data_IF_174961905484
#
_entry.id   IF_174961905484
#
_cell.length_a   1.000
_cell.length_b   1.000
_cell.length_c   1.000
_cell.angle_alpha   90.00
_cell.angle_beta   90.00
_cell.angle_gamma   90.00
#
_symmetry.space_group_name_H-M   'P 1'
#
loop_
_entity.id
_entity.type
_entity.pdbx_description
1 polymer ?
#
# COMPACT_ATOMS: atom_id res chain seq x y z
N UNK A 1 12.40 7.64 -24.81
CA UNK A 1 12.99 8.54 -23.59
C UNK A 1 13.53 7.47 -22.83
N UNK A 2 15.11 7.09 -22.82
CA UNK A 2 15.12 5.27 -21.81
C UNK A 2 15.98 6.07 -20.44
N UNK A 3 14.86 5.43 -19.47
CA UNK A 3 15.52 5.42 -17.92
C UNK A 3 16.58 4.90 -17.83
N UNK A 4 17.40 5.64 -17.46
CA UNK A 4 19.15 4.76 -17.10
C UNK A 4 18.55 4.13 -15.58
N UNK A 5 19.42 3.00 -15.79
CA UNK A 5 19.60 1.63 -14.78
C UNK A 5 20.81 2.20 -13.79
N UNK A 6 20.49 2.52 -12.34
CA UNK A 6 21.36 2.71 -11.64
C UNK A 6 20.79 2.30 -9.92
N UNK A 7 21.27 1.47 -9.21
CA UNK A 7 21.61 1.65 -7.90
C UNK A 7 21.29 -0.22 -7.44
N UNK A 8 21.71 -0.53 -6.80
CA UNK A 8 22.28 -1.92 -6.41
C UNK A 8 22.50 -2.20 -5.25
N UNK A 9 21.30 -2.04 -4.21
CA UNK A 9 21.03 -2.80 -2.70
C UNK A 9 19.71 -1.24 -2.48
N UNK A 10 19.36 -2.31 -1.23
CA UNK A 10 17.99 -2.62 -1.33
C UNK A 10 17.44 -1.02 -0.50
N UNK A 11 16.35 -0.49 -1.03
CA UNK A 11 15.20 0.53 -0.56
C UNK A 11 14.78 -0.05 0.70
N UNK A 12 14.54 0.15 1.74
CA UNK A 12 13.83 -0.05 2.93
C UNK A 12 12.29 0.73 2.49
N UNK A 13 11.53 0.37 2.61
CA UNK A 13 9.82 0.88 2.48
C UNK A 13 8.77 0.61 3.72
N UNK A 14 8.62 0.82 4.33
CA UNK A 14 7.54 0.66 5.37
C UNK A 14 6.82 1.37 5.03
N UNK A 15 5.26 0.59 4.65
CA UNK A 15 3.78 0.95 4.25
C UNK A 15 2.78 0.40 5.64
N UNK A 16 2.32 1.58 5.50
CA UNK A 16 1.26 1.29 6.47
C UNK A 16 -0.28 1.68 5.70
N UNK A 17 -1.21 1.02 5.59
CA UNK A 17 -2.14 0.88 5.21
C UNK A 17 -3.64 0.71 6.09
N UNK A 18 -4.16 1.87 6.25
CA UNK A 18 -5.35 2.14 7.12
C UNK A 18 -6.77 2.14 6.08
N UNK A 19 -7.75 1.28 6.80
CA UNK A 19 -9.35 2.07 6.19
C UNK A 19 -10.35 1.78 7.23
N UNK A 20 -11.27 2.51 7.12
CA UNK A 20 -12.41 2.40 7.64
C UNK A 20 -13.56 1.34 7.26
N UNK A 21 -13.90 0.85 7.86
CA UNK A 21 -15.09 -0.10 7.48
C UNK A 21 -16.28 -0.41 8.41
N UNK A 22 -17.83 -0.11 8.26
CA UNK A 22 -19.28 -0.39 8.59
C UNK A 22 -18.39 -1.86 9.55
N UNK A 23 -18.79 -2.03 10.55
CA UNK A 23 -19.34 -3.05 11.26
C UNK A 23 -20.37 -3.97 10.62
N UNK A 24 -20.49 -5.39 10.89
CA UNK A 24 -21.70 -5.95 10.83
C UNK A 24 -22.03 -6.95 11.73
N UNK A 25 -22.72 -6.52 13.31
CA UNK A 25 -22.98 -7.39 14.17
C UNK A 25 -23.41 -8.68 14.09
N UNK A 26 -24.14 -8.63 12.82
CA UNK A 26 -24.85 -10.14 12.48
C UNK A 26 -23.68 -11.38 12.03
N UNK A 27 -22.63 -11.13 11.86
CA UNK A 27 -22.03 -12.15 11.50
C UNK A 27 -20.63 -12.06 12.01
N UNK A 28 -20.46 -13.48 13.04
CA UNK A 28 -19.96 -13.84 13.41
C UNK A 28 -17.91 -14.49 13.15
N UNK A 29 -18.30 -14.36 11.98
CA UNK A 29 -17.01 -14.57 10.99
C UNK A 29 -16.57 -13.65 10.06
N UNK A 30 -17.10 -12.41 10.50
CA UNK A 30 -16.59 -11.11 9.43
C UNK A 30 -17.36 -9.70 10.46
N UNK A 31 -16.39 -9.38 11.20
CA UNK A 31 -17.53 -8.30 11.99
C UNK A 31 -17.29 -6.85 11.06
N UNK A 32 -16.56 -6.84 10.14
CA UNK A 32 -16.42 -5.96 9.04
C UNK A 32 -17.31 -6.18 7.83
N UNK A 33 -18.02 -5.06 7.10
CA UNK A 33 -18.66 -4.81 5.24
C UNK A 33 -17.52 -4.59 4.62
N UNK A 34 -16.37 -4.69 5.48
CA UNK A 34 -14.89 -3.72 4.23
C UNK A 34 -13.89 -5.04 4.16
N UNK A 35 -13.71 -5.72 3.74
CA UNK A 35 -11.98 -6.43 3.04
C UNK A 35 -11.24 -5.26 2.24
N UNK A 36 -9.87 -4.91 2.98
CA UNK A 36 -8.83 -4.15 2.07
C UNK A 36 -7.81 -5.27 1.03
N UNK A 37 -7.56 -5.56 0.23
CA UNK A 37 -6.49 -6.11 0.08
C UNK A 37 -5.54 -5.74 -0.97
N UNK A 38 -4.44 -5.29 -0.27
CA UNK A 38 -3.40 -4.98 -1.09
C UNK A 38 -2.65 -5.54 -1.63
N UNK A 39 -1.83 -5.38 -3.32
CA UNK A 39 -0.96 -6.16 -3.76
C UNK A 39 0.18 -4.94 -4.36
N UNK A 40 0.86 -5.59 -4.27
CA UNK A 40 2.22 -4.34 -4.82
C UNK A 40 2.77 -4.86 -6.18
N UNK A 41 3.00 -4.54 -6.81
CA UNK A 41 3.73 -4.51 -8.44
C UNK A 41 4.52 -3.78 -8.60
N UNK A 42 6.27 -4.44 -8.31
CA UNK A 42 6.98 -3.63 -8.23
C UNK A 42 7.88 -2.95 -9.50
N UNK A 43 7.19 -3.72 -10.51
CA UNK A 43 7.64 -3.53 -12.17
C UNK A 43 6.32 -3.97 -13.08
N UNK A 44 6.52 -2.52 -13.77
CA UNK A 44 5.07 -2.98 -14.73
C UNK A 44 5.77 -3.45 -16.52
N UNK A 45 6.88 -3.59 -16.33
CA UNK A 45 7.29 -4.14 -17.99
C UNK A 45 7.22 -5.64 -17.62
N UNK A 46 7.53 -6.68 -16.41
CA UNK A 46 7.95 -7.47 -15.78
C UNK A 46 6.32 -8.44 -15.75
N UNK A 47 5.94 -8.61 -17.35
CA UNK A 47 4.89 -9.43 -17.49
C UNK A 47 5.13 -10.98 -17.84
N UNK A 48 4.40 -11.74 -16.56
CA UNK A 48 4.59 -13.50 -16.87
C UNK A 48 4.12 -13.56 -18.30
N UNK A 49 4.76 -14.54 -18.86
CA UNK A 49 4.01 -15.37 -20.55
C UNK A 49 2.52 -16.23 -19.95
N UNK A 50 1.72 -15.59 -20.83
CA UNK A 50 0.25 -15.56 -20.26
C UNK A 50 -0.75 -15.36 -19.54
N UNK A 51 0.22 -13.59 -18.85
CA UNK A 51 -0.74 -12.65 -18.20
C UNK A 51 -1.24 -11.72 -18.93
N UNK A 52 -2.23 -11.34 -18.44
CA UNK A 52 -2.11 -9.24 -19.05
C UNK A 52 -1.56 -8.64 -18.24
N UNK A 53 -1.82 -9.00 -16.24
CA UNK A 53 -0.86 -8.11 -15.67
C UNK A 53 0.43 -8.51 -15.26
N UNK A 54 1.18 -7.31 -15.00
CA UNK A 54 2.59 -6.99 -14.77
C UNK A 54 2.53 -8.30 -13.35
N UNK A 55 3.74 -8.58 -12.76
CA UNK A 55 4.45 -9.37 -11.73
C UNK A 55 3.51 -8.65 -10.35
N UNK A 56 2.94 -9.40 -9.46
CA UNK A 56 2.59 -8.95 -7.95
C UNK A 56 3.65 -9.52 -7.42
N UNK A 57 3.49 -9.20 -5.80
CA UNK A 57 3.99 -9.50 -5.11
C UNK A 57 2.78 -8.97 -3.65
N UNK A 58 2.90 -9.59 -2.25
CA UNK A 58 2.45 -9.29 -1.18
C UNK A 58 3.22 -8.69 -0.40
N UNK A 59 2.54 -7.47 -0.20
CA UNK A 59 3.63 -6.52 0.51
C UNK A 59 3.54 -7.06 2.11
N UNK A 60 1.74 -6.30 2.80
CA UNK A 60 1.48 -6.71 3.59
C UNK A 60 1.18 -8.29 4.58
N UNK A 61 1.70 -9.31 3.68
CA UNK A 61 1.84 -10.77 4.20
C UNK A 61 2.57 -10.98 5.25
N UNK A 62 1.97 -11.96 6.26
CA UNK A 62 2.65 -11.50 7.79
C UNK A 62 3.49 -13.56 7.30
N UNK A 63 3.48 -14.17 6.44
CA UNK A 63 4.18 -15.48 6.09
C UNK A 63 4.07 -15.59 4.72
N UNK A 64 4.78 -16.16 3.87
CA UNK A 64 5.18 -16.47 2.68
C UNK A 64 4.42 -18.16 2.43
N UNK A 65 4.82 -18.45 3.04
CA UNK A 65 4.00 -19.81 3.18
C UNK A 65 3.43 -20.58 4.57
N UNK A 66 2.07 -20.37 4.32
CA UNK A 66 1.06 -20.69 5.70
C UNK A 66 0.25 -21.76 5.61
N UNK A 67 0.14 -22.81 6.84
CA UNK A 67 -0.87 -23.82 6.85
C UNK A 67 -2.17 -23.30 6.34
N UNK A 68 -3.04 -23.82 6.08
CA UNK A 68 -4.60 -23.84 6.00
C UNK A 68 -4.94 -23.04 7.35
N UNK A 69 -4.73 -23.67 8.67
CA UNK A 69 -5.25 -23.10 9.81
C UNK A 69 -4.69 -21.82 10.03
N UNK A 70 -3.41 -21.76 10.01
CA UNK A 70 -3.17 -20.32 10.03
C UNK A 70 -3.27 -19.27 9.14
N UNK A 71 -4.01 -19.38 8.26
CA UNK A 71 -4.63 -18.77 7.25
C UNK A 71 -6.04 -18.12 7.43
N UNK A 72 -6.40 -19.51 8.20
CA UNK A 72 -7.89 -18.89 8.94
C UNK A 72 -7.87 -17.95 10.41
N UNK A 73 -6.61 -18.65 11.15
CA UNK A 73 -6.31 -17.00 12.46
C UNK A 73 -5.83 -16.22 12.18
N UNK A 74 -4.79 -16.07 11.01
CA UNK A 74 -3.73 -14.73 11.50
C UNK A 74 -3.78 -13.65 10.57
N UNK A 75 -4.33 -14.24 9.06
CA UNK A 75 -3.78 -13.54 8.12
C UNK A 75 -5.02 -12.19 7.92
N UNK A 76 -4.80 -10.95 9.09
CA UNK A 76 -5.40 -9.93 8.80
C UNK A 76 -6.94 -9.78 8.71
N UNK A 77 -7.56 -10.61 8.70
CA UNK A 77 -9.13 -10.39 8.26
C UNK A 77 -9.78 -9.96 9.06
N UNK A 78 -9.44 -9.30 9.96
CA UNK A 78 -10.38 -8.33 11.01
C UNK A 78 -9.49 -7.68 11.10
N UNK A 79 -8.19 -6.93 10.52
CA UNK A 79 -7.23 -5.68 10.55
C UNK A 79 -8.19 -4.54 9.88
N UNK A 80 -8.71 -3.73 10.55
CA UNK A 80 -8.58 -2.29 9.67
C UNK A 80 -6.92 -1.60 9.51
N UNK A 81 -5.72 -2.36 10.09
CA UNK A 81 -4.43 -1.67 9.82
C UNK A 81 -3.69 -2.99 9.56
N UNK A 82 -3.18 -2.67 8.02
CA UNK A 82 -1.70 -3.57 7.92
C UNK A 82 -0.75 -2.61 7.60
N UNK A 83 0.35 -3.44 8.11
CA UNK A 83 1.67 -2.51 8.27
C UNK A 83 2.46 -3.73 7.63
N UNK A 84 3.55 -3.23 7.43
CA UNK A 84 4.50 -4.48 6.41
C UNK A 84 5.68 -3.14 5.91
N UNK A 85 6.89 -3.96 6.32
CA UNK A 85 8.26 -3.06 5.72
C UNK A 85 9.06 -4.30 5.04
N UNK A 86 9.07 -3.47 3.84
CA UNK A 86 9.81 -4.78 2.82
C UNK A 86 11.05 -4.03 2.19
N UNK A 87 12.23 -4.51 1.79
CA UNK A 87 13.25 -3.92 1.61
C UNK A 87 13.35 -4.65 0.06
N UNK A 88 13.42 -3.81 -1.37
CA UNK A 88 13.23 -3.65 -2.77
C UNK A 88 15.18 -3.08 -3.48
N UNK A 89 15.89 -3.96 -3.73
CA UNK A 89 17.01 -3.38 -4.64
C UNK A 89 16.31 -2.41 -5.92
N UNK A 90 17.07 -1.20 -5.65
CA UNK A 90 16.73 -0.15 -6.95
C UNK A 90 16.53 -0.42 -8.38
N UNK A 91 17.07 -1.22 -9.33
CA UNK A 91 16.78 -1.87 -10.01
C UNK A 91 16.15 -2.96 -10.46
N UNK A 92 15.11 -3.67 -9.29
CA UNK A 92 14.21 -4.26 -9.26
C UNK A 92 12.53 -3.31 -9.61
N UNK A 93 12.99 -2.02 -9.26
CA UNK A 93 11.79 -1.10 -9.23
C UNK A 93 11.67 -0.44 -10.36
N UNK A 94 10.35 -0.89 -10.95
CA UNK A 94 10.32 0.84 -12.23
C UNK A 94 8.67 0.34 -12.51
N UNK A 95 8.21 1.98 -11.80
CA UNK A 95 6.74 2.23 -12.05
C UNK A 95 6.11 1.36 -10.69
N UNK A 96 6.94 1.52 -9.59
CA UNK A 96 6.10 0.71 -8.74
C UNK A 96 4.75 0.80 -8.14
N UNK A 97 3.73 0.39 -8.13
CA UNK A 97 2.18 0.85 -7.73
C UNK A 97 1.73 -0.11 -6.90
N UNK A 98 0.86 0.22 -6.17
CA UNK A 98 0.02 -0.47 -5.26
C UNK A 98 -1.36 -0.94 -5.69
N UNK A 99 -2.24 -1.87 -5.96
CA UNK A 99 -3.56 -2.09 -6.20
C UNK A 99 -4.22 -1.92 -4.88
N UNK A 100 -4.81 -1.60 -4.67
CA UNK A 100 -5.77 -1.56 -3.72
C UNK A 100 -7.25 -2.13 -4.45
N UNK A 101 -7.27 -3.53 -3.56
CA UNK A 101 -8.60 -3.98 -4.19
C UNK A 101 -9.68 -3.63 -2.91
N UNK A 102 -10.71 -3.29 -3.25
CA UNK A 102 -12.28 -3.05 -2.25
C UNK A 102 -12.86 -4.27 -2.35
N UNK A 103 -13.16 -5.29 -1.09
CA UNK A 103 -13.70 -6.20 -1.20
C UNK A 103 -14.96 -5.93 -0.04
N UNK A 104 -16.11 -5.91 -0.66
CA UNK A 104 -17.57 -5.02 -0.22
C UNK A 104 -18.17 -6.76 -0.16
N UNK A 105 -18.47 -6.83 1.41
CA UNK A 105 -18.97 -8.02 1.99
C UNK A 105 -20.29 -7.42 2.14
N UNK A 106 -21.86 -8.28 2.71
CA UNK A 106 -22.58 -8.26 2.67
C UNK A 106 -23.57 -9.51 3.13
N UNK A 107 -23.62 -9.63 4.28
CA UNK A 107 -23.94 -11.46 4.88
C UNK A 107 -23.18 -12.51 4.47
N UNK A 108 -21.48 -11.75 4.74
CA UNK A 108 -20.98 -12.76 4.51
C UNK A 108 -20.60 -13.64 3.60
N UNK A 109 -21.75 -12.54 1.92
CA UNK A 109 -21.49 -12.89 0.79
C UNK A 109 -20.87 -11.82 -0.31
N UNK A 110 -20.37 -11.92 -1.26
CA UNK A 110 -20.12 -10.62 -2.23
C UNK A 110 -21.50 -9.64 -2.80
N UNK A 111 -21.01 -8.21 -1.95
CA UNK A 111 -22.00 -7.53 -1.72
C UNK A 111 -22.90 -7.22 -3.29
N UNK A 112 -23.80 -7.65 -3.73
CA UNK A 112 -24.61 -7.72 -5.22
C UNK A 112 -25.21 -6.34 -5.33
N UNK A 113 -24.90 -5.56 -4.83
CA UNK A 113 -25.62 -4.11 -4.71
C UNK A 113 -24.84 -2.82 -4.30
N UNK A 114 -24.29 -2.01 -5.03
CA UNK A 114 -23.93 -0.82 -4.63
C UNK A 114 -23.10 -0.63 -3.64
N UNK A 115 -22.23 -1.65 -3.34
CA UNK A 115 -21.16 -1.00 -2.23
C UNK A 115 -20.73 0.23 -1.59
N UNK A 116 -20.91 0.41 -0.18
CA UNK A 116 -20.46 1.53 0.09
C UNK A 116 -18.92 1.94 -0.46
N UNK A 117 -18.63 3.22 -0.45
CA UNK A 117 -17.16 3.53 -0.87
C UNK A 117 -16.48 4.17 0.30
N UNK A 118 -15.38 2.91 0.64
CA UNK A 118 -14.78 2.92 2.07
C UNK A 118 -13.76 4.36 1.99
N UNK A 119 -13.75 4.82 2.89
CA UNK A 119 -12.42 5.91 3.24
C UNK A 119 -11.11 5.07 3.66
N UNK A 120 -9.56 5.29 3.24
CA UNK A 120 -8.76 4.87 2.85
C UNK A 120 -7.50 5.39 3.35
N UNK A 121 -6.54 4.93 4.37
CA UNK A 121 -5.07 5.88 3.96
C UNK A 121 -4.02 5.27 3.91
N UNK A 122 -3.27 5.23 2.99
CA UNK A 122 -1.86 4.55 2.42
C UNK A 122 -0.62 5.84 2.88
N UNK A 123 0.05 4.95 3.98
CA UNK A 123 1.35 5.73 4.95
C UNK A 123 2.53 5.12 3.84
N UNK A 124 3.39 5.36 2.98
CA UNK A 124 4.33 5.17 2.60
C UNK A 124 5.91 5.84 2.78
N UNK A 125 6.72 4.98 3.41
CA UNK A 125 7.54 5.88 3.65
C UNK A 125 8.84 5.45 2.65
N UNK A 126 9.87 6.04 2.11
CA UNK A 126 10.34 5.38 1.04
C UNK A 126 12.18 6.01 1.25
N UNK A 127 12.71 5.33 1.67
CA UNK A 127 14.35 5.70 1.41
C UNK A 127 14.80 4.79 1.07
N UNK A 128 15.83 6.12 0.02
CA UNK A 128 16.83 5.57 -0.83
C UNK A 128 18.31 6.14 -0.57
N UNK A 129 19.24 5.52 0.64
CA UNK A 129 20.57 6.26 0.52
C UNK A 129 21.52 6.65 -0.01
N UNK A 130 21.55 6.33 -1.30
CA UNK A 130 22.38 6.79 -2.73
C UNK A 130 21.64 7.58 -3.64
N UNK A 131 20.65 8.33 -3.06
CA UNK A 131 19.32 8.88 -4.21
C UNK A 131 19.33 10.12 -3.89
N UNK A 132 20.23 10.86 -3.40
CA UNK A 132 20.38 12.67 -2.77
C UNK A 132 19.20 13.59 -3.13
N UNK A 133 18.68 13.30 -3.74
CA UNK A 133 17.35 14.59 -4.44
C UNK A 133 16.41 13.45 -4.58
N UNK A 134 15.97 12.10 -3.80
CA UNK A 134 14.55 11.93 -3.88
C UNK A 134 13.44 12.25 -3.93
N UNK A 135 13.32 13.25 -2.99
CA UNK A 135 12.34 13.89 -2.20
C UNK A 135 11.77 15.41 -3.56
N UNK A 136 12.28 15.86 -4.09
CA UNK A 136 12.43 16.76 -5.34
C UNK A 136 11.89 16.16 -6.66
N UNK A 137 12.46 15.03 -7.15
CA UNK A 137 11.99 14.21 -7.91
C UNK A 137 10.56 13.28 -8.02
N UNK A 138 10.45 13.12 -6.61
CA UNK A 138 8.85 13.00 -6.45
C UNK A 138 8.29 13.79 -6.58
N UNK A 139 8.20 14.89 -5.94
CA UNK A 139 7.14 16.38 -5.63
C UNK A 139 7.03 16.59 -7.54
N UNK A 140 8.65 16.75 -8.70
CA UNK A 140 8.52 17.17 -9.64
C UNK A 140 7.40 16.09 -10.82
N UNK A 141 7.57 14.59 -10.52
CA UNK A 141 7.23 13.35 -11.42
C UNK A 141 5.46 13.58 -11.37
N UNK A 142 5.09 14.01 -9.61
CA UNK A 142 3.82 13.52 -9.00
C UNK A 142 3.47 15.22 -9.05
N UNK A 143 3.94 16.34 -9.40
CA UNK A 143 3.54 17.51 -9.08
C UNK A 143 1.78 18.33 -9.25
N UNK A 144 1.15 17.15 -9.75
CA UNK A 144 -0.25 17.16 -10.01
C UNK A 144 -1.32 16.65 -8.79
N UNK A 145 -0.27 15.20 -8.19
CA UNK A 145 -1.10 14.50 -7.19
C UNK A 145 -0.65 15.01 -5.31
N UNK A 146 0.38 15.28 -5.43
CA UNK A 146 0.86 15.02 -4.22
C UNK A 146 1.08 16.75 -4.04
N UNK A 147 0.30 17.13 -2.67
CA UNK A 147 1.12 18.40 -2.20
C UNK A 147 2.19 18.20 -0.75
N UNK A 148 3.10 19.07 -1.20
CA UNK A 148 3.71 19.34 0.10
C UNK A 148 3.45 19.00 1.41
N UNK A 149 3.82 18.63 2.30
CA UNK A 149 3.24 19.32 3.89
C UNK A 149 4.31 20.37 3.93
N UNK A 150 3.17 21.30 4.38
CA UNK A 150 4.13 22.94 4.60
C UNK A 150 3.98 22.70 6.36
N UNK A 151 5.12 22.91 6.45
CA UNK A 151 5.13 23.28 8.30
C UNK A 151 4.54 24.55 8.47
N UNK A 152 3.74 24.02 9.52
CA UNK A 152 2.95 25.49 10.45
C UNK A 152 3.65 25.57 11.42
N UNK A 153 5.00 26.86 11.08
CA UNK A 153 5.85 27.25 12.09
C UNK A 153 4.97 28.76 12.74
N UNK A 154 4.07 28.67 14.20
CA UNK A 154 3.70 29.66 14.32
C UNK A 154 4.69 30.08 15.96
N UNK A 155 6.02 30.81 15.48
CA UNK A 155 6.39 31.43 16.50
C UNK A 155 6.10 32.46 17.17
N UNK A 156 5.74 32.55 18.45
CA UNK A 156 5.37 33.70 19.42
C UNK A 156 6.12 34.75 19.22
N UNK A 157 6.17 35.53 18.19
CA UNK A 157 7.24 36.62 18.74
C UNK A 157 7.03 37.47 20.39
N UNK A 158 8.33 37.27 20.61
CA UNK A 158 8.16 38.30 21.63
C UNK A 158 9.11 39.46 21.99
N UNK A 159 7.77 40.70 21.43
CA UNK A 159 8.69 42.37 21.32
C UNK A 159 8.84 42.68 22.80
N UNK A 160 10.44 43.03 22.99
CA UNK A 160 10.68 43.62 24.32
C UNK A 160 10.26 44.91 24.35
#
# INVERSE_FOLDING_TARGET
MVWPAWSTRASSSPATCCYASPTDPQDAAAYTKAGLEVVFRPNDEKIKDRKSNAYTKGFFDLKKCATEQERRSDQGKWETVLHGAKTFRGSSLKHPVFDIHYNARDGGGRATTGAEKIRYALILSVEAPKHADLYNDILRAYAKTLVPIQPQVSLPIRVR
#
